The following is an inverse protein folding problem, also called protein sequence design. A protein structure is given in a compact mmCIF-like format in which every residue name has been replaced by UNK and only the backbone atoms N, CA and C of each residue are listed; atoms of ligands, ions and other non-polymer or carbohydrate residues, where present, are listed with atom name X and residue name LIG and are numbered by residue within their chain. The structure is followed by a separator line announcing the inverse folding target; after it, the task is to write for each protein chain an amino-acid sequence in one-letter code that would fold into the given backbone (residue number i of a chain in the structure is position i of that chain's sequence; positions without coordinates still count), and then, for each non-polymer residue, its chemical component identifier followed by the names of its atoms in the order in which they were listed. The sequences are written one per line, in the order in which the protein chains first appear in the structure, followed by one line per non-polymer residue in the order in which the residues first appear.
data_IF_252701181016
#
_entry.id   IF_252701181016
#
_cell.length_a   1.000
_cell.length_b   1.000
_cell.length_c   1.000
_cell.angle_alpha   90.00
_cell.angle_beta   90.00
_cell.angle_gamma   90.00
#
_symmetry.space_group_name_H-M   'P 1'
#
loop_
_entity.id
_entity.type
_entity.pdbx_description
1 polymer ?
#
# COMPACT_ATOMS: atom_id res chain seq x y z
N UNK A 1 6.21 -16.20 -10.32
CA UNK A 1 4.46 -16.65 -9.79
C UNK A 1 5.12 -16.62 -8.65
N UNK A 2 3.66 -15.95 -8.14
CA UNK A 2 3.76 -16.49 -6.17
C UNK A 2 2.90 -17.81 -5.99
N UNK A 3 1.94 -17.52 -6.68
CA UNK A 3 0.63 -18.30 -6.67
C UNK A 3 0.15 -18.91 -7.63
N UNK A 4 -0.64 -19.93 -8.18
CA UNK A 4 -0.71 -21.02 -8.74
C UNK A 4 -2.59 -21.17 -9.07
N UNK A 5 -3.11 -21.97 -9.61
CA UNK A 5 -4.37 -22.23 -9.74
C UNK A 5 -4.88 -23.74 -9.13
N UNK A 6 -3.58 -24.22 -8.60
CA UNK A 6 -4.25 -25.49 -7.89
C UNK A 6 -4.03 -24.59 -6.09
N UNK A 7 -3.32 -23.40 -6.09
CA UNK A 7 -3.60 -22.89 -4.55
C UNK A 7 -5.06 -22.35 -4.20
N UNK A 8 -5.37 -21.43 -5.43
CA UNK A 8 -7.12 -20.96 -5.29
C UNK A 8 -8.31 -22.42 -5.09
N UNK A 9 -7.94 -23.55 -5.68
CA UNK A 9 -8.74 -24.36 -5.79
C UNK A 9 -8.75 -25.45 -4.25
N UNK A 10 -6.94 -25.17 -4.01
CA UNK A 10 -7.27 -26.38 -2.80
C UNK A 10 -7.97 -25.31 -1.69
N UNK A 11 -7.86 -23.86 -1.77
CA UNK A 11 -8.36 -22.89 -0.89
C UNK A 11 -10.03 -23.13 -0.77
N UNK A 12 -10.87 -23.32 -2.05
CA UNK A 12 -12.45 -23.06 -2.41
C UNK A 12 -12.93 -24.10 -1.41
N UNK A 13 -14.11 -23.12 -0.68
CA UNK A 13 -14.74 -23.93 0.07
C UNK A 13 -16.02 -23.44 -1.19
N UNK A 14 -16.90 -25.33 -1.74
CA UNK A 14 -17.94 -25.05 -2.29
C UNK A 14 -18.11 -25.81 -2.98
N UNK A 15 -19.38 -26.25 -3.68
CA UNK A 15 -19.39 -27.41 -4.85
C UNK A 15 -19.19 -26.26 -6.33
N UNK A 16 -19.36 -25.26 -5.86
CA UNK A 16 -18.91 -24.06 -7.34
C UNK A 16 -17.22 -23.71 -7.65
N UNK A 17 -16.28 -25.25 -7.35
CA UNK A 17 -15.27 -25.17 -7.89
C UNK A 17 -14.92 -24.63 -9.21
N UNK A 18 -14.14 -23.87 -9.66
CA UNK A 18 -13.91 -23.05 -11.17
C UNK A 18 -13.19 -24.25 -11.58
N UNK A 19 -13.41 -24.94 -12.51
CA UNK A 19 -13.13 -25.95 -13.29
C UNK A 19 -11.77 -25.94 -14.23
N UNK A 20 -12.43 -24.81 -14.78
CA UNK A 20 -11.25 -23.73 -15.72
C UNK A 20 -10.38 -23.64 -15.38
N UNK A 21 -8.93 -24.29 -14.97
CA UNK A 21 -7.97 -23.69 -14.57
C UNK A 21 -6.91 -22.82 -15.03
N UNK A 22 -7.32 -22.84 -16.58
CA UNK A 22 -6.99 -21.83 -17.71
C UNK A 22 -7.31 -20.78 -17.48
N UNK A 23 -8.36 -20.38 -16.78
CA UNK A 23 -8.74 -19.03 -16.67
C UNK A 23 -8.41 -18.87 -15.67
N UNK A 24 -8.33 -19.53 -14.51
CA UNK A 24 -8.03 -19.46 -13.10
C UNK A 24 -6.90 -18.71 -12.97
N UNK A 25 -5.51 -19.52 -13.92
CA UNK A 25 -4.31 -18.87 -13.84
C UNK A 25 -4.28 -17.61 -14.33
N UNK A 26 -4.73 -16.94 -15.43
CA UNK A 26 -5.08 -16.00 -15.80
C UNK A 26 -4.99 -14.89 -15.04
N UNK A 27 -6.14 -15.49 -14.22
CA UNK A 27 -6.61 -14.29 -13.17
C UNK A 27 -5.33 -14.28 -11.92
N UNK A 28 -5.36 -15.11 -11.83
CA UNK A 28 -3.97 -14.93 -10.21
C UNK A 28 -2.70 -14.10 -11.05
N UNK A 29 -2.40 -14.54 -11.94
CA UNK A 29 -1.48 -13.68 -12.59
C UNK A 29 -1.47 -12.43 -13.22
N UNK A 30 -3.00 -11.86 -13.38
CA UNK A 30 -3.65 -10.40 -13.03
C UNK A 30 -3.59 -9.91 -11.72
N UNK A 31 -3.92 -10.99 -10.67
CA UNK A 31 -3.25 -10.65 -9.30
C UNK A 31 -2.09 -9.98 -8.99
N UNK A 32 -1.33 -11.18 -9.24
CA UNK A 32 0.40 -10.76 -8.91
C UNK A 32 0.85 -9.80 -9.77
N UNK A 33 0.50 -9.31 -10.94
CA UNK A 33 1.02 -7.74 -11.56
C UNK A 33 -0.20 -6.74 -10.82
N UNK A 34 -1.16 -6.98 -9.93
CA UNK A 34 -1.33 -5.99 -9.45
C UNK A 34 -0.85 -5.75 -8.08
N UNK A 35 -0.76 -7.24 -7.54
CA UNK A 35 0.40 -7.06 -6.41
C UNK A 35 1.80 -6.03 -6.54
N UNK A 36 2.61 -6.59 -7.13
CA UNK A 36 3.56 -5.98 -7.78
C UNK A 36 4.03 -4.28 -8.21
N UNK A 37 2.63 -3.87 -8.51
CA UNK A 37 2.50 -2.70 -8.65
C UNK A 37 2.04 -1.89 -7.02
N UNK A 38 1.43 -2.17 -6.86
CA UNK A 38 0.61 -1.67 -4.97
C UNK A 38 2.06 -2.03 -3.90
N UNK A 39 2.32 -2.86 -3.98
CA UNK A 39 3.13 -2.98 -3.31
C UNK A 39 5.16 -3.35 -3.83
N UNK A 40 5.73 -2.40 -4.43
CA UNK A 40 6.62 -3.17 -4.84
C UNK A 40 8.05 -3.79 -4.40
N UNK A 41 8.13 -3.55 -3.18
CA UNK A 41 9.30 -3.90 -2.31
C UNK A 41 8.86 -5.34 -1.83
N UNK A 42 7.83 -5.98 -2.21
CA UNK A 42 7.18 -7.57 -1.64
C UNK A 42 7.75 -8.49 -2.30
N UNK A 43 8.25 -8.42 -3.46
CA UNK A 43 9.13 -9.73 -3.88
C UNK A 43 10.69 -9.57 -3.38
N UNK A 44 11.22 -8.79 -2.77
CA UNK A 44 12.90 -8.52 -2.24
C UNK A 44 12.33 -8.95 -0.81
N UNK A 45 10.88 -9.11 -0.35
CA UNK A 45 11.31 -9.27 1.08
C UNK A 45 10.96 -10.66 1.22
N UNK A 46 10.07 -11.36 -0.04
CA UNK A 46 10.01 -12.23 0.20
C UNK A 46 11.22 -13.21 0.13
N UNK A 47 12.19 -12.81 -1.36
CA UNK A 47 13.48 -13.40 -1.37
C UNK A 47 14.16 -13.18 -0.27
N UNK A 48 14.01 -12.45 0.56
CA UNK A 48 15.38 -11.84 1.80
C UNK A 48 15.34 -13.06 3.19
N UNK A 49 13.36 -13.59 2.82
CA UNK A 49 13.43 -14.70 3.43
C UNK A 49 13.25 -13.75 5.20
N UNK A 50 13.43 -12.85 5.73
CA UNK A 50 13.26 -12.18 7.06
C UNK A 50 11.91 -12.53 7.80
N UNK A 51 10.79 -12.42 6.66
CA UNK A 51 9.14 -12.87 7.15
C UNK A 51 9.03 -14.54 6.77
N UNK A 52 9.10 -15.08 7.57
CA UNK A 52 8.91 -16.77 7.17
C UNK A 52 7.44 -16.90 6.55
N UNK A 53 6.63 -16.24 6.75
CA UNK A 53 4.82 -16.71 6.52
C UNK A 53 4.46 -15.81 5.73
N UNK A 54 5.24 -14.79 4.87
CA UNK A 54 4.96 -13.90 3.88
C UNK A 54 4.92 -14.59 2.44
N UNK A 55 5.11 -15.21 2.49
CA UNK A 55 5.18 -16.03 1.44
C UNK A 55 3.91 -16.76 0.72
N UNK A 56 3.65 -17.59 2.11
CA UNK A 56 1.95 -18.07 2.02
C UNK A 56 1.27 -17.29 2.32
N UNK A 57 1.23 -15.95 3.03
CA UNK A 57 -0.06 -14.81 2.71
C UNK A 57 0.30 -14.09 1.66
N UNK A 58 0.87 -13.91 0.79
CA UNK A 58 0.77 -13.15 -0.78
C UNK A 58 0.25 -14.54 -0.94
N UNK A 59 0.37 -15.87 -1.24
CA UNK A 59 -0.91 -16.91 -1.37
C UNK A 59 -1.98 -16.82 -0.99
N UNK A 60 -2.21 -16.57 -0.19
CA UNK A 60 -3.82 -16.67 0.86
C UNK A 60 -4.48 -15.23 -0.02
N UNK A 61 -3.71 -14.23 0.37
CA UNK A 61 -3.87 -12.56 -0.35
C UNK A 61 -4.79 -13.01 -1.92
N UNK A 62 -3.80 -13.26 -2.69
CA UNK A 62 -3.80 -13.87 -4.05
C UNK A 62 -5.01 -14.95 -4.23
N UNK A 63 -5.55 -15.90 -3.23
CA UNK A 63 -6.30 -16.68 -3.89
C UNK A 63 -7.59 -15.98 -3.25
N UNK A 64 -7.67 -15.24 -2.28
CA UNK A 64 -9.03 -14.70 -1.99
C UNK A 64 -9.46 -13.83 -2.38
N UNK A 65 -8.33 -12.93 -3.47
CA UNK A 65 -8.90 -11.75 -4.40
C UNK A 65 -9.12 -12.66 -5.62
N UNK A 66 -8.87 -13.51 -6.21
CA UNK A 66 -9.72 -14.29 -7.27
C UNK A 66 -10.87 -14.79 -6.88
N UNK A 67 -10.50 -15.70 -5.95
CA UNK A 67 -12.11 -16.51 -5.68
C UNK A 67 -13.26 -14.96 -5.38
N UNK A 68 -12.64 -14.12 -4.64
CA UNK A 68 -13.78 -13.06 -4.67
C UNK A 68 -14.61 -12.78 -6.29
N UNK A 69 -13.82 -12.57 -7.45
CA UNK A 69 -14.36 -12.04 -8.63
C UNK A 69 -15.00 -13.29 -9.47
N UNK A 70 -14.45 -15.25 -8.92
CA UNK A 70 -15.27 -15.46 -9.55
C UNK A 70 -16.60 -16.39 -8.76
N UNK A 71 -16.86 -16.37 -7.53
CA UNK A 71 -17.80 -15.90 -6.50
C UNK A 71 -18.95 -14.79 -6.77
N UNK A 72 -18.23 -13.92 -7.23
CA UNK A 72 -19.64 -12.44 -7.75
C UNK A 72 -19.06 -12.07 -9.11
N UNK A 73 -19.39 -12.45 -9.83
CA UNK A 73 -18.61 -12.03 -11.35
C UNK A 73 -19.27 -11.21 -11.95
N UNK A 74 -20.71 -10.70 -11.75
CA UNK A 74 -21.77 -9.46 -12.28
C UNK A 74 -21.60 -8.85 -10.74
N UNK A 75 -20.46 -9.10 -10.05
CA UNK A 75 -20.37 -7.47 -8.47
C UNK A 75 -21.53 -6.87 -7.75
N UNK A 76 -22.54 -7.99 -7.66
CA UNK A 76 -24.13 -7.66 -7.32
C UNK A 76 -23.80 -7.44 -5.60
N UNK A 77 -24.27 -6.42 -4.81
CA UNK A 77 -23.84 -6.17 -3.59
C UNK A 77 -25.26 -6.52 -2.78
N UNK A 78 -26.57 -6.16 -3.48
CA UNK A 78 -27.41 -6.81 -2.68
C UNK A 78 -28.92 -7.28 -4.17
N UNK A 79 -28.82 -8.52 -3.76
CA UNK A 79 -30.31 -9.42 -4.75
C UNK A 79 -31.37 -9.38 -3.56
N UNK A 80 -32.92 -8.53 -4.11
CA UNK A 80 -33.69 -8.13 -3.12
C UNK A 80 -35.01 -9.08 -4.32
N UNK A 81 -35.23 -10.34 -4.01
CA UNK A 81 -36.05 -11.20 -4.50
C UNK A 81 -37.32 -11.18 -3.38
N UNK A 82 -38.91 -10.37 -3.95
CA UNK A 82 -39.78 -10.11 -3.21
C UNK A 82 -40.70 -11.01 -4.46
N UNK A 83 -41.46 -12.01 -3.84
CA UNK A 83 -42.24 -12.77 -4.22
C UNK A 83 -43.54 -12.19 -4.46
N UNK A 84 -44.03 -11.80 -5.74
CA UNK A 84 -45.31 -11.16 -6.21
C UNK A 84 -45.85 -9.96 -6.31
N UNK A 85 -46.13 -9.88 -8.15
CA UNK A 85 -46.14 -8.30 -8.42
C UNK A 85 -44.82 -6.89 -8.41
N UNK A 86 -43.79 -7.46 -8.73
CA UNK A 86 -42.32 -6.70 -8.62
C UNK A 86 -41.64 -6.44 -9.84
N UNK A 87 -41.60 -5.23 -9.68
CA UNK A 87 -40.54 -4.10 -10.80
C UNK A 87 -38.85 -4.93 -10.04
N UNK A 88 -38.21 -5.71 -10.58
CA UNK A 88 -36.99 -5.27 -10.01
C UNK A 88 -36.11 -4.65 -10.48
N UNK A 89 -35.04 -3.90 -9.39
CA UNK A 89 -34.23 -2.83 -8.98
C UNK A 89 -32.70 -3.66 -8.91
N UNK A 90 -32.06 -3.67 -9.56
CA UNK A 90 -30.53 -3.95 -10.04
C UNK A 90 -29.51 -2.85 -9.88
N UNK A 91 -29.32 -3.53 -8.60
CA UNK A 91 -28.10 -1.57 -8.00
C UNK A 91 -26.21 -2.30 -8.33
N UNK A 92 -26.50 -2.04 -9.45
CA UNK A 92 -24.59 -2.44 -10.20
C UNK A 92 -23.86 -1.51 -8.82
N UNK A 93 -22.57 -2.45 -8.66
CA UNK A 93 -21.76 -1.61 -7.96
C UNK A 93 -20.42 -0.65 -8.88
N UNK A 94 -20.62 0.05 -9.36
CA UNK A 94 -19.75 0.71 -9.34
C UNK A 94 -19.03 0.56 -11.18
N UNK A 95 -18.13 1.54 -11.58
CA UNK A 95 -17.81 1.94 -13.13
C UNK A 95 -17.69 -0.06 -13.64
N UNK A 96 -17.09 -0.92 -13.00
CA UNK A 96 -16.82 -2.16 -13.21
C UNK A 96 -16.80 -3.16 -12.42
N UNK A 97 -18.38 -3.93 -12.58
CA UNK A 97 -18.85 -5.09 -12.01
C UNK A 97 -17.15 -6.58 -11.94
N UNK A 98 -17.23 -7.57 -10.69
CA UNK A 98 -16.25 -8.40 -11.14
C UNK A 98 -14.46 -7.68 -11.43
N UNK A 99 -14.57 -6.52 -10.32
CA UNK A 99 -13.44 -6.07 -10.23
C UNK A 99 -12.70 -6.57 -9.36
N UNK A 100 -10.96 -7.22 -9.69
CA UNK A 100 -9.95 -7.52 -9.05
C UNK A 100 -9.32 -6.28 -7.83
N UNK A 101 -9.77 -6.66 -6.48
CA UNK A 101 -9.40 -5.25 -6.08
C UNK A 101 -8.88 -6.19 -4.66
N UNK A 102 -8.05 -5.27 -4.08
CA UNK A 102 -7.25 -5.54 -2.30
C UNK A 102 -7.69 -4.80 -1.34
N UNK A 103 -8.08 -5.72 -0.03
CA UNK A 103 -8.64 -5.34 0.70
C UNK A 103 -7.55 -4.53 1.88
N UNK A 104 -8.37 -3.35 3.12
CA UNK A 104 -7.20 -2.48 3.62
C UNK A 104 -6.69 -3.90 4.40
N UNK A 105 -7.31 -4.98 5.27
CA UNK A 105 -6.81 -6.02 5.69
C UNK A 105 -5.86 -6.70 5.17
N UNK A 106 -6.00 -7.14 3.86
CA UNK A 106 -4.97 -7.87 2.90
C UNK A 106 -4.07 -7.04 2.51
N UNK A 107 -4.10 -5.46 2.58
CA UNK A 107 -3.23 -4.72 2.37
C UNK A 107 -2.03 -4.93 3.33
N UNK A 108 -3.24 -4.53 4.55
CA UNK A 108 -2.16 -4.38 5.98
C UNK A 108 -1.03 -5.50 6.03
N UNK A 109 -1.70 -6.98 6.37
CA UNK A 109 -1.23 -8.14 6.19
C UNK A 109 0.31 -8.20 5.73
N UNK A 110 0.47 -7.09 3.87
CA UNK A 110 1.45 -7.48 3.12
C UNK A 110 2.39 -6.29 3.40
N UNK A 111 2.00 -5.22 4.05
CA UNK A 111 2.84 -4.69 4.31
C UNK A 111 3.92 -4.52 5.75
N UNK A 112 5.04 -3.88 5.24
CA UNK A 112 6.35 -4.08 6.02
C UNK A 112 6.02 -3.63 7.45
N UNK A 113 6.12 -4.05 8.49
CA UNK A 113 5.90 -3.62 9.97
C UNK A 113 6.12 -2.05 10.02
N UNK A 114 6.73 -1.14 9.22
CA UNK A 114 6.95 0.11 9.96
C UNK A 114 5.83 0.94 8.56
N UNK A 115 5.35 0.50 7.38
CA UNK A 115 4.08 0.60 6.46
C UNK A 115 2.74 0.60 6.90
N UNK A 116 2.19 -0.03 7.57
CA UNK A 116 0.87 -0.65 8.05
C UNK A 116 0.68 0.82 8.82
N UNK A 117 -0.89 0.47 8.38
CA UNK A 117 -1.87 1.76 9.19
C UNK A 117 -1.91 1.34 10.98
N UNK A 118 -1.27 2.34 11.50
CA UNK A 118 -1.28 2.48 12.72
C UNK A 118 0.43 2.48 13.35
N UNK A 119 1.38 1.85 12.45
CA UNK A 119 2.68 2.16 12.18
C UNK A 119 3.22 4.03 12.53
N UNK A 120 1.95 4.83 12.79
CA UNK A 120 2.60 6.09 12.60
C UNK A 120 3.27 6.58 14.21
N UNK A 121 4.61 6.54 14.40
CA UNK A 121 5.01 7.16 15.22
C UNK A 121 4.63 8.84 14.82
N UNK A 122 4.76 9.69 16.40
CA UNK A 122 4.59 10.74 16.03
C UNK A 122 6.03 11.59 15.31
N UNK A 123 5.74 12.09 14.24
CA UNK A 123 6.75 12.84 13.35
C UNK A 123 6.74 13.91 14.24
N UNK A 124 8.33 14.57 15.23
CA UNK A 124 8.19 15.87 15.51
C UNK A 124 9.39 16.51 14.28
N UNK A 125 8.88 17.28 14.11
CA UNK A 125 9.40 18.76 13.35
C UNK A 125 10.12 19.08 14.46
N UNK A 126 11.15 18.80 14.85
CA UNK A 126 12.29 19.06 15.16
C UNK A 126 12.54 20.23 14.14
N UNK A 127 12.56 22.18 14.84
CA UNK A 127 13.43 22.69 14.41
C UNK A 127 14.77 22.79 13.99
N UNK A 128 15.60 21.41 14.62
CA UNK A 128 16.84 21.23 14.91
C UNK A 128 17.88 21.21 13.92
N UNK A 129 17.39 20.79 12.57
CA UNK A 129 17.79 21.40 11.11
C UNK A 129 18.45 22.67 11.32
N UNK A 130 18.37 23.46 12.14
CA UNK A 130 19.34 24.97 12.24
C UNK A 130 20.59 24.35 13.18
N UNK A 131 20.75 23.14 12.84
CA UNK A 131 22.22 22.72 13.93
C UNK A 131 22.90 22.42 12.43
N UNK A 132 23.95 23.45 12.28
CA UNK A 132 25.67 22.90 11.63
C UNK A 132 25.70 23.22 10.65
N UNK A 133 24.68 24.20 9.64
CA UNK A 133 24.73 24.45 8.41
C UNK A 133 25.84 26.11 8.50
N UNK A 134 26.95 25.95 9.27
CA UNK A 134 28.04 26.62 9.24
C UNK A 134 28.05 27.64 8.12
N UNK A 135 27.71 28.93 9.15
CA UNK A 135 27.57 30.29 8.70
C UNK A 135 28.54 30.71 7.26
N UNK A 136 28.23 30.75 6.19
CA UNK A 136 28.98 30.17 5.11
C UNK A 136 29.34 32.41 4.22
N UNK A 137 30.48 32.46 4.53
CA UNK A 137 30.77 33.93 4.79
C UNK A 137 29.91 33.90 3.03
N UNK A 138 29.83 33.61 2.34
CA UNK A 138 29.46 33.93 0.88
C UNK A 138 27.81 34.38 1.16
N UNK A 139 27.24 33.98 1.90
CA UNK A 139 25.67 34.75 1.82
C UNK A 139 25.77 36.38 2.58
N UNK A 140 26.63 36.43 3.20
CA UNK A 140 26.50 37.94 3.49
C UNK A 140 27.31 38.81 2.29
N UNK A 141 27.99 38.32 1.69
CA UNK A 141 29.47 38.86 0.62
C UNK A 141 28.16 39.15 -0.37
N UNK A 142 27.05 38.63 -1.02
CA UNK A 142 26.42 38.39 -2.15
C UNK A 142 25.66 39.50 -1.65
N UNK A 143 25.59 40.02 -0.81
CA UNK A 143 24.36 40.73 0.14
C UNK A 143 24.62 42.29 -0.09
N UNK A 144 26.42 42.26 -0.16
CA UNK A 144 26.47 43.48 0.07
C UNK A 144 26.95 43.92 1.58
N UNK A 145 26.82 42.97 2.35
CA UNK A 145 26.77 43.70 3.97
C UNK A 145 28.41 43.31 4.26
N UNK A 146 28.71 44.26 4.52
CA UNK A 146 30.01 44.57 6.04
C UNK A 146 30.47 43.35 6.65
N UNK A 147 29.47 42.95 7.32
CA UNK A 147 29.53 42.01 8.30
C UNK A 147 28.09 40.74 8.57
N UNK A 148 28.21 40.08 9.22
CA UNK A 148 27.50 38.67 9.45
C UNK A 148 26.09 39.14 10.03
N UNK A 149 25.04 38.72 9.13
CA UNK A 149 23.76 38.88 10.47
C UNK A 149 23.63 38.44 11.60
N UNK A 150 24.33 37.42 11.91
CA UNK A 150 24.82 36.98 13.06
C UNK A 150 25.62 37.72 13.99
N UNK A 151 26.41 38.42 13.85
CA UNK A 151 26.74 39.88 14.46
C UNK A 151 28.35 39.25 15.66
N UNK A 152 28.48 37.92 14.92
CA UNK A 152 29.95 37.20 14.92
C UNK A 152 30.96 37.56 14.73
N UNK A 153 31.47 38.39 13.97
CA UNK A 153 32.48 39.20 13.73
C UNK A 153 32.36 40.60 14.32
N UNK A 154 31.70 41.07 15.30
CA UNK A 154 31.30 41.89 16.49
C UNK A 154 31.83 41.25 17.93
N UNK A 155 31.27 40.39 17.70
CA UNK A 155 30.92 39.63 19.52
C UNK A 155 32.09 38.62 19.40
N UNK A 156 32.27 38.11 18.85
CA UNK A 156 33.37 36.80 18.35
C UNK A 156 32.29 35.44 18.89
N UNK A 157 30.83 35.90 18.56
CA UNK A 157 29.99 34.06 19.12
C UNK A 157 28.83 35.20 18.43
N UNK A 158 27.95 34.02 18.35
CA UNK A 158 26.38 34.33 17.35
C UNK A 158 25.68 35.05 18.55
N UNK A 159 25.03 36.41 18.33
CA UNK A 159 24.32 37.43 19.41
C UNK A 159 23.33 36.69 19.68
N UNK A 160 22.42 35.84 18.71
CA UNK A 160 21.14 35.54 19.22
C UNK A 160 21.46 33.99 19.87
N UNK A 161 22.52 33.45 19.87
CA UNK A 161 22.34 31.63 21.07
C UNK A 161 22.21 32.26 22.38
N UNK A 162 22.35 33.37 23.16
CA UNK A 162 21.51 33.65 24.49
C UNK A 162 20.56 33.04 24.46
N UNK A 163 20.00 31.77 25.26
CA UNK A 163 19.55 31.37 26.08
C UNK A 163 19.94 29.85 26.68
#
# INVERSE_FOLDING_TARGET
MWATADDVIADWIGEDVPTNKALVSRWVARAERYLRREIPSLQARIEEGAEPDLRETVVDVISAMVARVFRNPEGIRQRQETDGSFTGSITFAGDTPGELFLTDRERDSLLAPQDRKGAQTAFTFGPDNYAGGGHRPWCSLMFGAKYCSCGVDIAGRPIFEEA
#
